data_IF_330791351738
#
_entry.id   IF_330791351738
#
_cell.length_a   1.000
_cell.length_b   1.000
_cell.length_c   1.000
_cell.angle_alpha   90.00
_cell.angle_beta   90.00
_cell.angle_gamma   90.00
#
_symmetry.space_group_name_H-M   'P 1'
#
loop_
_entity.id
_entity.type
_entity.pdbx_description
1 polymer ?
#
# COMPACT_ATOMS: atom_id res chain seq x y z
N UNK A 1 0.66 2.08 3.40
CA UNK A 1 0.41 1.66 4.75
C UNK A 1 0.83 0.49 4.66
N UNK A 2 1.40 0.10 6.07
CA UNK A 2 1.49 -1.82 6.02
C UNK A 2 0.87 -2.36 7.75
N UNK A 3 0.75 -2.89 7.78
CA UNK A 3 -0.34 -3.77 8.63
C UNK A 3 0.02 -5.45 8.93
N UNK A 4 0.03 -5.63 10.37
CA UNK A 4 -0.08 -6.83 10.99
C UNK A 4 -0.82 -7.79 10.24
N UNK A 5 -0.71 -9.35 9.50
CA UNK A 5 -1.72 -10.15 9.03
C UNK A 5 -3.03 -10.27 10.00
N UNK A 6 -3.11 -9.87 11.23
CA UNK A 6 -3.83 -10.21 12.06
C UNK A 6 -4.64 -8.97 12.06
N UNK A 7 -4.15 -7.94 12.28
CA UNK A 7 -4.88 -6.49 12.20
C UNK A 7 -5.50 -5.77 11.23
N UNK A 8 -5.50 -6.77 9.76
CA UNK A 8 -6.40 -6.92 8.65
C UNK A 8 -7.47 -7.65 7.89
N UNK A 9 -8.65 -7.04 7.48
CA UNK A 9 -9.65 -8.25 7.59
C UNK A 9 -10.44 -7.47 6.18
N UNK A 10 -10.71 -8.49 5.26
CA UNK A 10 -12.07 -8.19 4.22
C UNK A 10 -13.16 -7.93 4.71
N UNK A 11 -13.65 -6.73 4.17
CA UNK A 11 -15.14 -6.58 4.31
C UNK A 11 -16.36 -7.20 3.85
N UNK A 12 -16.31 -7.68 2.69
CA UNK A 12 -16.95 -7.96 1.73
C UNK A 12 -17.21 -9.68 1.65
N UNK A 13 -18.05 -10.29 2.02
CA UNK A 13 -18.67 -11.70 1.99
C UNK A 13 -18.47 -12.17 0.16
N UNK A 14 -17.92 -13.36 0.53
CA UNK A 14 -17.66 -14.36 -0.80
C UNK A 14 -18.87 -13.89 -1.52
N UNK A 15 -19.05 -13.51 -3.25
CA UNK A 15 -18.61 -13.77 -4.07
C UNK A 15 -17.36 -13.05 -4.54
N UNK A 16 -16.92 -12.29 -3.94
CA UNK A 16 -15.36 -11.07 -3.91
C UNK A 16 -14.37 -11.49 -5.02
N UNK A 17 -13.90 -12.33 -4.76
CA UNK A 17 -12.79 -12.97 -5.73
C UNK A 17 -13.33 -13.62 -7.14
N UNK A 18 -14.60 -13.53 -7.52
CA UNK A 18 -14.90 -12.82 -8.91
C UNK A 18 -14.61 -11.80 -9.27
N UNK A 19 -14.45 -10.28 -8.73
CA UNK A 19 -14.24 -9.33 -8.88
C UNK A 19 -13.02 -8.55 -8.84
N UNK A 20 -11.62 -9.41 -8.02
CA UNK A 20 -10.63 -9.37 -8.15
C UNK A 20 -9.44 -10.25 -8.73
N UNK A 21 -8.57 -9.44 -9.30
CA UNK A 21 -7.61 -10.43 -9.58
C UNK A 21 -6.56 -10.57 -8.41
N UNK A 22 -6.22 -11.93 -8.55
CA UNK A 22 -5.29 -12.34 -7.19
C UNK A 22 -3.78 -12.82 -8.11
N UNK A 23 -2.35 -12.19 -7.81
CA UNK A 23 -1.66 -12.72 -8.31
C UNK A 23 -0.45 -12.66 -7.68
N UNK A 24 0.86 -13.04 -7.79
CA UNK A 24 1.79 -12.92 -7.59
C UNK A 24 2.98 -12.28 -8.35
N UNK A 25 3.91 -11.21 -8.08
CA UNK A 25 4.81 -10.93 -9.05
C UNK A 25 5.77 -12.15 -9.36
N UNK A 26 6.69 -12.35 -10.56
CA UNK A 26 7.26 -13.10 -11.00
C UNK A 26 8.42 -13.26 -10.16
N UNK A 27 8.91 -11.45 -10.24
CA UNK A 27 10.80 -11.60 -8.90
C UNK A 27 10.12 -12.11 -7.57
N UNK A 28 8.96 -11.97 -7.24
CA UNK A 28 8.98 -11.66 -5.42
C UNK A 28 7.39 -13.01 -5.22
N UNK A 29 7.37 -13.85 -5.69
CA UNK A 29 6.35 -15.10 -5.22
C UNK A 29 6.11 -15.08 -4.38
N UNK A 30 6.91 -14.57 -3.07
CA UNK A 30 5.81 -14.74 -1.52
C UNK A 30 5.63 -13.08 -1.54
N UNK A 31 4.83 -12.69 -2.38
CA UNK A 31 4.33 -11.60 -2.48
C UNK A 31 2.45 -11.79 -3.11
N UNK A 32 1.47 -11.54 -2.47
CA UNK A 32 0.16 -11.49 -3.46
C UNK A 32 -0.22 -10.27 -3.42
N UNK A 33 -0.87 -9.98 -4.58
CA UNK A 33 -1.89 -8.96 -4.70
C UNK A 33 -2.83 -9.06 -5.34
N UNK A 34 -3.97 -8.24 -4.99
CA UNK A 34 -5.34 -8.16 -5.35
C UNK A 34 -5.23 -6.62 -5.96
N UNK A 35 -6.35 -6.75 -7.24
CA UNK A 35 -6.29 -5.63 -7.96
C UNK A 35 -8.38 -5.15 -8.69
N UNK A 36 -8.47 -4.75 -8.79
CA UNK A 36 -10.03 -4.68 -9.01
C UNK A 36 -10.21 -5.06 -10.67
N UNK A 37 -10.26 -6.56 -11.32
CA UNK A 37 -11.03 -6.45 -12.51
C UNK A 37 -11.07 -6.03 -13.20
N UNK A 38 -12.17 -4.79 -12.83
CA UNK A 38 -12.60 -4.05 -13.70
C UNK A 38 -11.63 -2.98 -14.15
N UNK A 39 -11.14 -2.34 -13.16
CA UNK A 39 -10.29 -0.78 -13.30
C UNK A 39 -9.16 -1.10 -13.16
N UNK A 40 -8.86 -2.36 -12.84
CA UNK A 40 -7.38 -2.43 -12.33
C UNK A 40 -6.63 -2.28 -11.13
N UNK A 41 -7.08 -0.94 -10.47
CA UNK A 41 -6.83 -0.36 -9.13
C UNK A 41 -5.91 -1.64 -8.06
N UNK A 42 -5.28 -1.42 -7.65
CA UNK A 42 -4.37 -2.08 -6.69
C UNK A 42 -4.98 -1.64 -5.45
N UNK A 43 -5.42 -2.90 -4.71
CA UNK A 43 -6.11 -2.31 -3.19
C UNK A 43 -5.47 -3.06 -2.23
N UNK A 44 -4.56 -4.49 -2.39
CA UNK A 44 -4.16 -4.40 -0.76
C UNK A 44 -2.92 -5.82 -1.71
N UNK A 45 -1.60 -5.84 -0.70
CA UNK A 45 -0.64 -6.93 -1.11
C UNK A 45 -0.29 -7.70 0.54
N UNK A 46 0.01 -8.72 -0.04
CA UNK A 46 0.15 -9.70 1.16
C UNK A 46 1.76 -10.07 1.05
N UNK A 47 2.41 -9.81 2.09
CA UNK A 47 3.82 -10.15 2.04
C UNK A 47 3.85 -11.61 2.59
N UNK A 48 4.05 -12.92 2.91
CA UNK A 48 4.05 -14.06 3.23
C UNK A 48 4.95 -13.98 4.03
N UNK A 49 6.43 -13.66 3.79
CA UNK A 49 7.65 -14.09 4.39
C UNK A 49 7.85 -13.05 6.24
N UNK A 50 7.14 -11.86 5.66
CA UNK A 50 6.65 -10.47 6.93
C UNK A 50 5.81 -10.84 7.48
N UNK A 51 4.24 -11.61 7.09
CA UNK A 51 3.02 -11.54 7.59
C UNK A 51 2.34 -9.92 7.53
N UNK A 52 2.94 -9.32 6.72
CA UNK A 52 2.14 -7.79 6.71
C UNK A 52 1.58 -7.99 5.35
N UNK A 53 0.59 -7.23 5.99
CA UNK A 53 -0.69 -6.38 4.65
C UNK A 53 0.04 -5.19 4.11
N UNK A 54 -0.20 -4.45 3.00
CA UNK A 54 -0.35 -3.51 2.29
C UNK A 54 -1.40 -2.45 1.41
N UNK A 55 -2.00 -1.34 1.71
CA UNK A 55 -3.03 -1.41 1.40
C UNK A 55 -2.62 0.53 0.66
N UNK A 56 -3.23 0.27 -0.49
CA UNK A 56 -2.93 1.76 -1.58
C UNK A 56 -4.37 2.74 -1.25
N UNK A 57 -3.15 4.06 -0.57
CA UNK A 57 -3.91 5.07 -0.08
C UNK A 57 -4.82 5.73 -0.86
N UNK A 58 -4.69 5.45 -2.11
CA UNK A 58 -5.39 6.18 -3.33
C UNK A 58 -6.82 5.51 -2.91
N UNK A 59 -7.51 4.32 -2.45
CA UNK A 59 -8.72 3.98 -2.17
C UNK A 59 -8.95 4.17 -0.77
N UNK A 60 -8.72 4.63 0.15
CA UNK A 60 -9.29 4.89 1.13
C UNK A 60 -10.58 5.80 1.11
N UNK A 61 -11.67 5.58 1.99
CA UNK A 61 -12.78 6.10 1.83
C UNK A 61 -12.52 7.62 1.91
N UNK A 62 -13.27 8.87 1.60
CA UNK A 62 -13.53 10.27 1.13
C UNK A 62 -14.73 10.74 1.91
N UNK A 63 -14.43 11.66 2.27
CA UNK A 63 -16.06 12.39 2.40
C UNK A 63 -16.32 13.90 1.40
N UNK A 64 -17.58 13.86 1.72
CA UNK A 64 -17.69 14.70 0.63
C UNK A 64 -17.47 15.82 -0.39
N UNK A 65 -16.31 16.64 0.98
CA UNK A 65 -14.90 17.59 0.28
C UNK A 65 -14.22 16.70 -0.28
N UNK A 66 -14.00 15.10 -0.68
CA UNK A 66 -13.22 14.50 -1.34
C UNK A 66 -11.73 14.24 -0.43
N UNK A 67 -11.73 14.66 0.90
CA UNK A 67 -10.82 14.33 1.90
C UNK A 67 -10.86 13.02 2.35
N UNK A 68 -9.61 12.53 2.39
CA UNK A 68 -9.30 10.91 3.13
C UNK A 68 -10.11 11.06 4.41
N UNK A 69 -11.11 9.90 4.61
CA UNK A 69 -11.08 10.04 6.28
C UNK A 69 -10.35 9.73 7.18
N UNK A 70 -10.33 9.99 8.03
CA UNK A 70 -9.20 9.93 9.50
C UNK A 70 -7.40 10.14 8.93
N UNK A 71 -7.36 10.89 8.13
CA UNK A 71 -6.83 11.67 7.47
C UNK A 71 -5.34 12.43 8.13
N UNK A 72 -5.19 12.55 9.80
CA UNK A 72 -4.76 12.67 10.74
C UNK A 72 -3.70 10.99 10.92
N UNK A 73 -4.64 10.02 11.06
CA UNK A 73 -3.96 8.71 11.78
C UNK A 73 -3.80 8.09 10.35
N UNK A 74 -3.83 8.57 8.94
CA UNK A 74 -3.44 7.87 7.48
C UNK A 74 -2.46 8.65 6.84
N UNK A 75 -2.18 9.82 7.42
CA UNK A 75 -1.14 10.65 6.11
C UNK A 75 -0.07 10.02 5.76
N UNK A 76 0.58 10.28 4.85
CA UNK A 76 2.23 9.40 4.67
C UNK A 76 2.78 10.21 6.10
N UNK A 77 4.02 9.45 6.78
CA UNK A 77 4.83 9.73 7.59
C UNK A 77 6.17 9.78 7.35
N UNK A 78 6.71 9.25 5.75
CA UNK A 78 7.79 9.00 5.30
C UNK A 78 7.41 8.10 3.93
N UNK A 79 9.03 8.36 2.92
CA UNK A 79 9.11 8.05 1.61
C UNK A 79 9.75 6.82 1.56
N UNK A 80 9.46 5.40 0.97
CA UNK A 80 10.30 3.88 0.99
C UNK A 80 10.47 3.91 -0.50
N UNK A 81 12.15 3.59 -0.60
CA UNK A 81 12.44 3.23 -2.32
C UNK A 81 12.44 4.60 -2.99
N UNK A 82 12.72 5.37 -2.76
CA UNK A 82 12.86 7.07 -3.06
C UNK A 82 14.04 6.82 -4.18
N UNK A 83 14.96 6.16 -4.13
CA UNK A 83 15.94 6.02 -4.85
C UNK A 83 15.87 6.06 -6.46
N UNK A 84 14.07 5.69 -6.56
CA UNK A 84 14.02 5.33 -8.05
C UNK A 84 12.84 6.14 -8.49
N UNK A 85 12.44 7.39 -7.78
CA UNK A 85 12.08 8.42 -7.71
C UNK A 85 11.85 8.97 -9.62
N UNK A 86 10.53 9.52 -10.21
CA UNK A 86 10.74 10.60 -11.26
C UNK A 86 10.62 11.74 -10.69
N UNK A 87 9.99 12.09 -9.64
CA UNK A 87 9.85 13.44 -9.15
C UNK A 87 10.46 13.22 -7.79
N UNK A 88 10.54 14.45 -7.56
CA UNK A 88 11.68 15.10 -5.99
C UNK A 88 9.68 15.87 -5.17
N UNK A 89 9.83 15.02 -4.31
CA UNK A 89 8.15 15.30 -3.60
C UNK A 89 8.77 16.65 -2.79
N UNK A 90 8.35 17.51 -2.82
CA UNK A 90 8.40 19.14 -1.43
C UNK A 90 7.95 18.71 -0.42
N UNK A 91 7.35 17.71 0.23
CA UNK A 91 6.96 17.51 1.46
C UNK A 91 7.44 17.30 2.87
N UNK A 92 9.04 17.35 2.94
CA UNK A 92 9.35 17.91 4.24
C UNK A 92 9.46 16.19 4.85
N UNK A 93 8.90 15.25 4.16
CA UNK A 93 8.90 14.14 4.74
C UNK A 93 10.30 13.42 4.46
N UNK A 94 10.66 12.66 5.59
CA UNK A 94 12.07 11.61 5.43
C UNK A 94 11.38 11.28 4.29
N UNK A 95 13.16 10.61 3.42
CA UNK A 95 13.16 10.02 2.05
C UNK A 95 14.31 8.59 2.40
N UNK A 96 13.70 7.62 2.29
CA UNK A 96 14.66 6.38 2.30
C UNK A 96 14.68 5.43 0.87
N UNK A 97 15.71 5.46 0.70
CA UNK A 97 16.45 4.18 -0.40
C UNK A 97 15.63 3.08 -0.40
N UNK A 98 15.22 2.83 0.55
CA UNK A 98 14.48 1.56 0.88
C UNK A 98 13.99 1.38 2.29
N UNK A 99 13.90 0.73 3.13
CA UNK A 99 13.07 0.87 4.25
C UNK A 99 13.37 1.67 5.51
N UNK A 100 12.35 2.30 5.85
CA UNK A 100 12.92 3.36 7.21
C UNK A 100 14.37 2.85 7.99
N UNK A 101 15.03 3.51 8.58
CA UNK A 101 15.84 2.80 9.75
C UNK A 101 16.83 1.53 9.31
N UNK A 102 16.23 1.12 8.52
CA UNK A 102 16.95 -0.20 7.32
C UNK A 102 18.27 -0.17 6.59
N UNK A 103 18.07 1.64 5.76
CA UNK A 103 18.62 2.04 4.42
C UNK A 103 19.33 3.09 4.03
N UNK A 104 19.38 3.33 3.55
CA UNK A 104 20.14 5.06 3.13
C UNK A 104 19.15 5.47 2.96
N UNK A 105 19.16 7.14 4.18
CA UNK A 105 18.41 8.46 3.78
C UNK A 105 18.94 9.22 2.70
N UNK A 106 18.09 9.21 1.93
CA UNK A 106 18.01 10.06 0.99
C UNK A 106 17.39 11.74 1.29
N UNK A 107 17.29 12.33 1.85
CA UNK A 107 16.39 13.49 2.74
C UNK A 107 15.52 13.18 3.81
#
# INVERSE_FOLDING_TARGET
MHYAADAFKWIHQEPVYGSLDCYAPVDKPWKKRWRCKNCGACIASYHEKNGRWSVWGALLERDEQGKVKHWEELKPTLHMFYGTRLLDANDDLPKWAGYDNESERLG
#
